data_IF_456530064875
#
_entry.id   IF_456530064875
#
_cell.length_a   1.000
_cell.length_b   1.000
_cell.length_c   1.000
_cell.angle_alpha   90.00
_cell.angle_beta   90.00
_cell.angle_gamma   90.00
#
_symmetry.space_group_name_H-M   'P 1'
#
loop_
_entity.id
_entity.type
_entity.pdbx_description
1 polymer ?
#
# COMPACT_ATOMS: atom_id res chain seq x y z
N UNK A 1 6.62 10.63 9.25
CA UNK A 1 6.53 12.05 8.85
C UNK A 1 7.28 12.74 7.27
N UNK A 2 6.14 13.53 6.73
CA UNK A 2 6.14 13.74 5.48
C UNK A 2 7.75 14.54 5.95
N UNK A 3 8.85 13.92 4.25
CA UNK A 3 10.09 15.21 4.76
C UNK A 3 9.93 16.37 4.47
N UNK A 4 10.70 17.31 4.93
CA UNK A 4 10.44 18.86 4.41
C UNK A 4 10.48 19.60 3.55
N UNK A 5 11.51 18.69 2.69
CA UNK A 5 11.63 19.31 1.33
C UNK A 5 10.50 18.39 0.92
N UNK A 6 9.73 17.47 0.79
CA UNK A 6 8.44 17.20 -0.14
C UNK A 6 7.47 18.06 -0.09
N UNK A 7 7.35 18.87 0.85
CA UNK A 7 6.45 19.99 1.39
C UNK A 7 6.71 21.30 0.78
N UNK A 8 8.48 21.60 1.03
CA UNK A 8 8.75 22.73 -0.10
C UNK A 8 8.45 22.54 -1.18
N UNK A 9 9.08 21.08 -2.11
CA UNK A 9 8.72 21.32 -3.69
C UNK A 9 6.84 21.07 -3.49
N UNK A 10 6.48 20.83 -2.91
CA UNK A 10 4.49 21.09 -3.13
C UNK A 10 4.04 22.70 -2.99
N UNK A 11 5.24 23.30 -2.63
CA UNK A 11 4.43 24.54 -2.48
C UNK A 11 4.40 25.40 -0.32
N UNK A 12 4.48 24.49 0.51
CA UNK A 12 4.33 24.10 1.22
C UNK A 12 5.61 24.39 2.23
N UNK A 13 5.35 25.71 3.22
CA UNK A 13 6.38 26.31 4.01
C UNK A 13 6.41 25.09 5.62
N UNK A 14 7.59 24.23 5.41
CA UNK A 14 8.14 23.05 6.18
C UNK A 14 8.05 23.09 7.62
N UNK A 15 8.22 24.90 7.95
CA UNK A 15 8.40 25.02 9.51
C UNK A 15 6.81 25.29 10.04
N UNK A 16 5.99 26.18 9.20
CA UNK A 16 4.39 25.95 9.66
C UNK A 16 3.49 25.14 9.69
N UNK A 17 3.42 24.16 8.46
CA UNK A 17 2.94 22.71 8.21
C UNK A 17 3.76 21.61 7.88
N UNK A 18 3.00 20.00 9.33
CA UNK A 18 3.91 19.28 9.31
C UNK A 18 2.65 17.92 8.36
N UNK A 19 2.99 17.12 8.30
CA UNK A 19 2.34 15.81 7.32
C UNK A 19 2.93 14.25 8.02
N UNK A 20 1.70 13.79 7.36
CA UNK A 20 2.00 11.80 7.58
C UNK A 20 1.55 11.42 6.38
N UNK A 21 2.38 10.51 5.71
CA UNK A 21 1.98 9.74 4.51
C UNK A 21 2.09 8.17 5.36
N UNK A 22 1.31 7.16 4.43
CA UNK A 22 1.43 5.43 4.54
C UNK A 22 1.14 5.23 3.73
N UNK A 23 1.64 4.28 3.28
CA UNK A 23 1.40 3.15 2.12
C UNK A 23 1.13 1.39 2.88
N UNK A 24 0.30 1.12 2.08
CA UNK A 24 -0.29 -0.39 2.59
C UNK A 24 0.17 -1.35 1.38
N UNK A 25 0.76 -2.34 0.91
CA UNK A 25 0.62 -3.58 0.10
C UNK A 25 -0.24 -4.01 -0.15
N UNK A 26 -1.50 -4.21 -0.71
CA UNK A 26 -2.58 -4.99 -0.61
C UNK A 26 -2.10 -6.04 -0.67
N UNK A 27 -1.63 -6.71 -1.92
CA UNK A 27 -1.27 -7.89 -2.00
C UNK A 27 -0.76 -8.58 -0.54
N UNK A 28 0.39 -7.87 0.06
CA UNK A 28 0.83 -8.04 1.68
C UNK A 28 0.05 -8.50 2.44
N UNK A 29 -1.07 -7.57 2.16
CA UNK A 29 -2.14 -7.46 3.28
C UNK A 29 -2.90 -9.21 2.90
N UNK A 30 -3.04 -8.84 1.50
CA UNK A 30 -4.07 -10.46 1.50
C UNK A 30 -3.52 -11.97 1.97
N UNK A 31 -1.98 -11.80 1.17
CA UNK A 31 -1.53 -12.60 1.77
C UNK A 31 -0.85 -12.96 3.05
N UNK A 32 -0.66 -12.42 4.32
CA UNK A 32 -1.02 -12.50 5.34
C UNK A 32 -1.89 -13.18 6.16
N UNK A 33 -3.49 -12.55 5.65
CA UNK A 33 -4.90 -12.35 5.86
C UNK A 33 -5.49 -13.98 5.49
N UNK A 34 -4.61 -14.80 4.40
CA UNK A 34 -5.53 -15.78 3.68
C UNK A 34 -4.04 -16.41 3.70
N UNK A 35 -3.08 -16.31 4.37
CA UNK A 35 -2.09 -17.46 4.30
C UNK A 35 -1.80 -17.87 2.93
N UNK A 36 -1.58 -17.40 2.23
CA UNK A 36 -1.27 -17.58 1.09
C UNK A 36 0.24 -17.72 0.37
N UNK A 37 0.48 -18.92 -0.05
CA UNK A 37 1.94 -19.28 -0.41
C UNK A 37 2.15 -18.62 -1.23
N UNK A 38 1.76 -18.11 -2.65
CA UNK A 38 2.34 -17.69 -3.87
C UNK A 38 1.10 -16.40 -4.51
N UNK A 39 2.22 -16.00 -4.32
CA UNK A 39 1.44 -14.01 -4.79
C UNK A 39 0.59 -14.23 -6.40
N UNK A 40 1.12 -15.05 -7.09
CA UNK A 40 0.73 -15.30 -8.79
C UNK A 40 -0.75 -15.72 -8.98
N UNK A 41 -1.25 -15.96 -7.28
CA UNK A 41 -3.21 -16.13 -7.12
C UNK A 41 -3.52 -14.96 -6.98
N UNK A 42 -3.22 -14.10 -6.73
CA UNK A 42 -3.84 -12.59 -6.36
C UNK A 42 -3.75 -12.07 -8.31
N UNK A 43 -2.91 -12.59 -9.47
CA UNK A 43 -2.86 -11.89 -10.95
C UNK A 43 -3.23 -12.90 -11.68
N UNK A 44 -3.42 -14.11 -11.62
CA UNK A 44 -4.13 -14.93 -12.35
C UNK A 44 -5.44 -15.29 -12.42
N UNK A 45 -6.30 -14.96 -13.41
CA UNK A 45 -7.54 -15.00 -13.56
C UNK A 45 -8.27 -16.78 -13.31
N UNK A 46 -8.10 -17.05 -12.16
CA UNK A 46 -8.22 -18.17 -11.91
C UNK A 46 -9.89 -18.65 -10.92
N UNK A 47 -10.91 -19.11 -11.45
CA UNK A 47 -12.25 -19.18 -10.83
C UNK A 47 -11.85 -20.15 -9.85
N UNK A 48 -11.15 -21.15 -9.80
CA UNK A 48 -11.44 -21.84 -8.49
C UNK A 48 -10.56 -21.14 -7.27
N UNK A 49 -9.65 -19.73 -7.33
CA UNK A 49 -9.67 -19.12 -6.33
C UNK A 49 -10.53 -17.79 -5.75
N UNK A 50 -11.44 -17.33 -6.72
CA UNK A 50 -12.38 -16.20 -6.19
C UNK A 50 -13.60 -17.03 -6.15
N UNK A 51 -13.67 -18.06 -6.57
CA UNK A 51 -15.13 -19.01 -5.68
C UNK A 51 -14.64 -19.47 -4.19
N UNK A 52 -13.07 -19.07 -3.26
CA UNK A 52 -12.68 -19.36 -2.34
C UNK A 52 -13.41 -18.26 -0.76
N UNK A 53 -13.62 -17.29 -1.62
CA UNK A 53 -14.35 -15.90 -1.02
C UNK A 53 -15.39 -15.70 -1.32
#
# INVERSE_FOLDING_TARGET
MIHPNVLEIAGYNSKEVSGFAFAIGLSRLATLRFGMEDLRLLTNPDLRIIKQF
#
